data_IF_280061955863
#
_entry.id   IF_280061955863
#
_cell.length_a   1.000
_cell.length_b   1.000
_cell.length_c   1.000
_cell.angle_alpha   90.00
_cell.angle_beta   90.00
_cell.angle_gamma   90.00
#
_symmetry.space_group_name_H-M   'P 1'
#
loop_
_entity.id
_entity.type
_entity.pdbx_description
1 polymer ?
#
# COMPACT_ATOMS: atom_id res chain seq x y z
N UNK A 1 -12.65 24.43 17.20
CA UNK A 1 -11.92 22.99 17.05
C UNK A 1 -10.99 23.10 16.13
N UNK A 2 -10.87 23.38 14.64
CA UNK A 2 -9.32 23.70 14.69
C UNK A 2 -8.40 24.31 15.02
N UNK A 3 -8.56 25.21 15.76
CA UNK A 3 -7.75 26.19 16.44
C UNK A 3 -7.37 25.54 17.72
N UNK A 4 -7.90 24.81 18.40
CA UNK A 4 -7.51 24.14 19.34
C UNK A 4 -6.73 23.07 18.71
N UNK A 5 -7.00 22.33 17.87
CA UNK A 5 -5.76 21.13 17.19
C UNK A 5 -4.59 21.70 16.88
N UNK A 6 -5.05 22.76 15.96
CA UNK A 6 -3.73 23.73 15.83
C UNK A 6 -2.58 23.88 17.20
N UNK A 7 -3.06 24.35 17.85
CA UNK A 7 -2.27 24.13 19.53
C UNK A 7 -1.88 23.06 20.04
N UNK A 8 -2.76 22.29 19.97
CA UNK A 8 -2.22 20.66 20.09
C UNK A 8 -1.17 20.55 19.58
N UNK A 9 -1.04 21.12 18.07
CA UNK A 9 0.35 20.69 17.30
C UNK A 9 1.48 21.44 17.80
N UNK A 10 0.94 22.71 17.92
CA UNK A 10 2.12 23.38 18.00
C UNK A 10 2.95 23.12 19.54
N UNK A 11 2.13 22.96 20.03
CA UNK A 11 2.60 21.97 21.84
C UNK A 11 3.75 21.02 21.33
N UNK A 12 2.86 19.77 20.54
CA UNK A 12 3.68 18.60 20.15
C UNK A 12 5.07 19.11 19.22
N UNK A 13 4.97 19.90 18.65
CA UNK A 13 5.50 20.31 17.85
C UNK A 13 7.84 20.67 18.18
N UNK A 14 7.29 21.29 19.12
CA UNK A 14 8.28 21.57 20.42
C UNK A 14 8.60 20.62 21.30
N UNK A 15 7.72 19.68 21.81
CA UNK A 15 8.33 18.66 23.51
C UNK A 15 7.83 17.54 23.15
N UNK A 16 7.06 17.03 22.12
CA UNK A 16 5.98 15.79 21.82
C UNK A 16 7.06 14.76 22.29
N UNK A 17 6.59 14.13 23.04
CA UNK A 17 6.81 12.76 24.04
C UNK A 17 6.04 11.58 23.49
N UNK A 18 6.87 10.53 23.14
CA UNK A 18 6.03 9.23 22.42
C UNK A 18 5.00 9.10 24.27
N UNK A 19 3.33 8.70 24.20
CA UNK A 19 2.75 7.98 24.95
C UNK A 19 3.39 6.77 24.65
N UNK A 20 3.07 6.25 26.66
CA UNK A 20 3.26 4.50 26.63
C UNK A 20 2.61 3.63 25.66
N UNK A 21 2.61 3.05 24.91
CA UNK A 21 1.62 2.07 23.90
C UNK A 21 1.14 0.63 24.27
N UNK A 22 -0.26 0.83 24.95
CA UNK A 22 -1.03 -0.78 25.17
C UNK A 22 -0.69 -1.68 24.33
N UNK A 23 -1.22 -3.19 25.29
CA UNK A 23 -0.86 -4.11 24.33
C UNK A 23 -2.22 -3.74 23.03
N UNK A 24 -3.22 -3.36 23.26
CA UNK A 24 -4.50 -3.68 22.57
C UNK A 24 -4.89 -2.05 22.13
N UNK A 25 -3.76 -1.43 21.07
CA UNK A 25 -4.66 -0.27 20.43
C UNK A 25 -5.65 -0.82 19.30
N UNK A 26 -6.23 0.46 19.24
CA UNK A 26 -7.53 0.52 17.54
C UNK A 26 -6.66 0.01 16.67
N UNK A 27 -6.98 -1.06 16.09
CA UNK A 27 -6.37 -1.61 14.95
C UNK A 27 -6.70 -1.23 13.49
N UNK A 28 -6.31 -1.57 12.07
CA UNK A 28 -6.60 -1.26 11.11
C UNK A 28 -8.22 -1.42 10.64
N UNK A 29 -8.56 -0.65 9.34
CA UNK A 29 -9.79 -0.71 9.45
C UNK A 29 -9.91 -1.93 8.31
N UNK A 30 -9.46 -2.47 8.14
CA UNK A 30 -10.00 -4.45 7.72
C UNK A 30 -10.82 -5.09 8.64
N UNK A 31 -11.78 -5.74 8.14
CA UNK A 31 -12.18 -6.61 8.82
C UNK A 31 -11.07 -7.81 9.40
N UNK A 32 -11.03 -8.28 10.83
CA UNK A 32 -10.27 -9.82 11.09
C UNK A 32 -8.76 -9.12 11.20
N UNK A 33 -8.49 -7.73 10.97
CA UNK A 33 -6.99 -7.34 11.05
C UNK A 33 -6.39 -7.42 12.44
N UNK A 34 -5.51 -8.39 12.73
CA UNK A 34 -3.98 -8.30 13.58
C UNK A 34 -3.26 -7.74 13.00
N UNK A 35 -2.65 -6.41 14.07
CA UNK A 35 -1.23 -5.80 14.07
C UNK A 35 -0.39 -6.31 15.57
N UNK A 36 0.36 -6.77 14.93
CA UNK A 36 1.81 -7.16 15.95
C UNK A 36 2.40 -5.95 16.27
N UNK A 37 1.93 -5.01 17.42
CA UNK A 37 2.83 -4.07 17.74
C UNK A 37 4.24 -4.64 18.33
N UNK A 38 5.04 -4.48 18.19
CA UNK A 38 6.78 -4.85 18.47
C UNK A 38 7.76 -3.34 18.51
N UNK A 39 8.68 -3.59 19.19
CA UNK A 39 10.07 -2.50 19.73
C UNK A 39 10.14 -1.43 18.34
N UNK A 40 10.61 -2.61 17.19
CA UNK A 40 10.87 -2.01 15.88
C UNK A 40 9.38 -1.16 15.47
N UNK A 41 8.58 -1.99 15.72
CA UNK A 41 6.97 -0.13 14.73
C UNK A 41 7.20 0.54 15.27
N UNK A 42 7.28 0.78 17.12
CA UNK A 42 6.78 1.86 17.73
C UNK A 42 8.12 2.90 17.44
N UNK A 43 9.57 2.56 17.36
CA UNK A 43 10.80 3.04 16.92
C UNK A 43 10.21 3.97 15.66
N UNK A 44 10.10 3.04 14.41
CA UNK A 44 9.57 3.67 13.20
C UNK A 44 8.55 4.50 13.27
N UNK A 45 7.28 4.10 13.81
CA UNK A 45 6.21 4.74 14.29
C UNK A 45 6.88 6.17 14.78
N UNK A 46 7.51 6.39 15.70
CA UNK A 46 8.02 7.53 16.72
C UNK A 46 8.63 8.87 15.83
N UNK A 47 9.58 8.17 14.74
CA UNK A 47 10.55 8.83 14.18
C UNK A 47 9.28 9.20 12.57
N UNK A 48 8.44 8.87 12.22
CA UNK A 48 7.45 8.72 10.89
C UNK A 48 6.74 9.87 12.29
N UNK A 49 6.27 9.90 12.66
CA UNK A 49 5.37 11.10 13.66
C UNK A 49 6.17 12.13 13.55
N UNK A 50 7.29 12.31 14.28
CA UNK A 50 7.84 13.61 14.77
C UNK A 50 8.42 13.93 13.08
N UNK A 51 8.52 13.37 11.68
CA UNK A 51 8.70 14.08 10.60
C UNK A 51 7.58 14.20 10.24
N UNK A 52 6.57 13.60 10.05
CA UNK A 52 4.93 14.19 10.14
C UNK A 52 4.10 15.98 10.22
N UNK A 53 4.72 15.47 11.83
CA UNK A 53 3.83 17.14 12.42
C UNK A 53 4.03 18.26 11.89
N UNK A 54 4.75 18.60 11.27
CA UNK A 54 5.48 20.00 10.81
C UNK A 54 4.47 20.27 9.29
N UNK A 55 4.62 19.34 8.46
CA UNK A 55 3.62 18.80 7.47
C UNK A 55 2.05 19.12 7.51
N UNK A 56 1.92 18.12 8.86
CA UNK A 56 0.30 18.01 9.32
C UNK A 56 -0.42 19.11 9.70
N UNK A 57 0.56 19.86 10.47
CA UNK A 57 0.03 21.21 10.67
C UNK A 57 -0.66 22.24 9.39
N UNK A 58 0.79 22.25 8.83
CA UNK A 58 0.53 22.98 7.41
C UNK A 58 -0.76 22.90 6.38
N UNK A 59 -1.10 21.42 6.81
CA UNK A 59 -1.92 20.85 5.70
C UNK A 59 -3.22 21.37 6.75
N UNK A 60 -3.43 21.42 7.87
CA UNK A 60 -5.01 21.41 8.80
C UNK A 60 -4.90 22.76 9.14
N UNK A 61 -3.83 24.06 8.33
CA UNK A 61 -3.79 25.36 8.29
C UNK A 61 -4.35 25.78 7.29
N UNK A 62 -4.31 25.10 5.97
CA UNK A 62 -4.64 25.03 4.64
C UNK A 62 -5.89 24.74 4.49
N UNK A 63 -6.39 23.86 4.96
CA UNK A 63 -7.66 23.51 4.94
C UNK A 63 -8.96 24.25 5.34
N UNK A 64 -10.00 24.25 5.53
CA UNK A 64 -10.75 25.81 6.44
C UNK A 64 -11.17 24.87 6.92
N UNK A 65 -11.91 23.54 6.85
CA UNK A 65 -12.88 23.11 7.52
C UNK A 65 -11.37 21.95 8.65
N UNK A 66 -10.20 22.42 8.72
CA UNK A 66 -9.51 21.69 9.49
C UNK A 66 -9.03 20.27 9.30
N UNK A 67 -9.41 20.12 8.62
CA UNK A 67 -9.13 18.09 8.28
C UNK A 67 -7.77 18.02 7.18
N UNK A 68 -6.92 16.79 7.31
CA UNK A 68 -5.75 16.61 6.83
C UNK A 68 -5.93 15.05 6.57
N UNK A 69 -5.08 14.70 5.33
CA UNK A 69 -4.93 13.20 5.58
C UNK A 69 -3.94 12.96 5.02
N UNK A 70 -2.63 12.12 5.79
CA UNK A 70 -1.86 11.26 5.80
C UNK A 70 -1.81 9.86 5.37
N UNK A 71 -1.32 9.96 4.22
CA UNK A 71 -0.84 8.71 3.26
C UNK A 71 0.23 8.12 3.97
N UNK A 72 0.29 6.90 4.46
CA UNK A 72 1.15 6.17 4.62
C UNK A 72 1.58 4.25 3.58
N UNK A 73 2.46 4.87 3.01
CA UNK A 73 2.48 3.83 1.74
C UNK A 73 3.70 2.91 1.68
N UNK A 74 4.17 1.99 0.85
CA UNK A 74 5.09 1.58 1.16
C UNK A 74 4.61 -0.28 0.77
N UNK A 75 6.13 -1.04 0.53
CA UNK A 75 5.55 -2.29 -0.21
C UNK A 75 4.84 -3.61 1.35
N UNK A 76 5.20 -4.73 0.95
CA UNK A 76 4.42 -5.93 1.47
C UNK A 76 5.47 -5.78 2.39
N UNK A 77 5.07 -5.71 4.30
CA UNK A 77 6.17 -6.58 5.18
C UNK A 77 7.03 -4.89 5.50
N UNK A 78 6.60 -3.79 5.47
CA UNK A 78 7.33 -2.43 5.65
C UNK A 78 6.74 -2.19 7.02
N UNK A 79 6.21 -2.81 7.51
CA UNK A 79 5.12 -2.41 8.70
C UNK A 79 3.93 -1.66 8.48
N UNK A 80 3.60 -1.13 7.02
CA UNK A 80 2.76 -0.31 6.86
C UNK A 80 1.25 0.03 8.33
N UNK A 81 0.23 -1.37 8.23
CA UNK A 81 -0.55 -1.01 9.32
C UNK A 81 -0.35 -0.88 10.82
N UNK A 82 1.04 -1.33 11.26
CA UNK A 82 1.62 -1.18 12.39
C UNK A 82 1.58 0.58 12.68
N UNK A 83 2.60 0.91 11.52
CA UNK A 83 2.80 2.57 12.01
C UNK A 83 1.65 3.69 11.73
N UNK A 84 0.97 3.20 10.76
CA UNK A 84 -0.46 4.14 10.54
C UNK A 84 -1.49 3.75 11.86
N UNK A 85 -1.51 2.80 12.52
CA UNK A 85 -2.39 2.62 13.91
C UNK A 85 -1.58 3.06 14.93
N UNK A 86 -0.51 3.65 14.88
CA UNK A 86 0.50 4.05 16.34
C UNK A 86 0.60 5.57 15.63
N UNK A 87 0.25 5.70 14.91
CA UNK A 87 -0.01 7.50 14.15
C UNK A 87 -1.23 8.01 14.62
N UNK A 88 -2.45 6.99 13.99
CA UNK A 88 -3.57 7.22 14.67
C UNK A 88 -4.08 7.55 16.36
N UNK A 89 -3.44 6.23 16.88
CA UNK A 89 -2.66 6.51 18.05
C UNK A 89 -2.32 7.54 18.73
N UNK A 90 -1.25 8.05 18.83
CA UNK A 90 -0.22 9.11 18.80
C UNK A 90 -1.45 10.77 18.87
N UNK A 91 -1.60 10.49 17.50
CA UNK A 91 -2.70 12.06 17.13
C UNK A 91 -4.10 11.80 18.20
N UNK A 92 -4.56 10.47 18.63
CA UNK A 92 -5.82 10.78 19.64
C UNK A 92 -4.80 10.79 20.96
N UNK A 93 -4.20 10.36 20.99
CA UNK A 93 -3.74 10.68 22.95
C UNK A 93 -3.36 12.01 22.75
N UNK A 94 -3.13 12.96 21.97
CA UNK A 94 -2.80 14.22 22.06
C UNK A 94 -4.48 15.02 22.07
N UNK A 95 -5.62 14.54 21.70
CA UNK A 95 -6.99 14.82 21.84
C UNK A 95 -7.12 15.76 20.17
N UNK A 96 -6.15 15.20 19.13
CA UNK A 96 -6.81 15.46 17.87
C UNK A 96 -7.59 15.32 16.82
N UNK A 97 -8.16 13.83 17.93
CA UNK A 97 -9.01 13.19 16.51
C UNK A 97 -8.77 12.67 15.50
N UNK A 98 -8.52 11.15 15.07
CA UNK A 98 -7.56 10.67 14.02
C UNK A 98 -8.42 8.81 13.65
N UNK A 99 -8.08 8.93 12.41
CA UNK A 99 -8.94 7.70 11.93
C UNK A 99 -8.07 7.04 10.67
N UNK A 100 -7.76 5.80 11.50
CA UNK A 100 -6.82 4.96 10.33
C UNK A 100 -8.36 4.98 9.12
N UNK A 101 -7.92 4.75 7.83
CA UNK A 101 -8.57 4.30 6.38
C UNK A 101 -7.91 3.11 5.83
N UNK A 102 -8.42 2.22 5.35
CA UNK A 102 -7.27 1.02 4.71
C UNK A 102 -8.00 1.25 3.36
N UNK A 103 -7.18 1.55 2.19
CA UNK A 103 -7.23 1.60 1.14
C UNK A 103 -7.47 0.02 0.47
N UNK A 104 -7.03 -0.59 1.30
CA UNK A 104 -7.65 -2.15 0.73
C UNK A 104 -9.18 -2.62 0.72
N UNK A 105 -9.83 -1.83 0.91
CA UNK A 105 -11.01 -1.60 0.87
C UNK A 105 -11.66 -1.16 -0.28
N UNK A 106 -10.91 -0.43 -1.34
CA UNK A 106 -11.34 -0.20 -2.89
C UNK A 106 -10.46 -0.57 -3.51
N UNK A 107 -10.02 -2.02 -3.51
CA UNK A 107 -9.77 -2.76 -5.07
C UNK A 107 -11.51 -2.69 -5.90
N UNK A 108 -11.20 -2.96 -7.02
CA UNK A 108 -12.39 -3.44 -7.73
C UNK A 108 -12.45 -4.67 -7.58
N UNK A 109 -12.16 -5.44 -7.42
CA UNK A 109 -12.43 -7.59 -6.96
C UNK A 109 -12.03 -7.60 -4.90
N UNK A 110 -12.78 -8.68 -4.47
CA UNK A 110 -12.17 -8.82 -3.22
C UNK A 110 -10.75 -9.65 -3.78
N UNK A 111 -9.78 -9.77 -3.01
CA UNK A 111 -8.67 -10.36 -2.96
C UNK A 111 -8.39 -11.89 -3.63
N UNK A 112 -9.24 -12.19 -3.68
CA UNK A 112 -9.20 -13.63 -4.31
C UNK A 112 -9.57 -13.83 -5.83
N UNK A 113 -10.78 -12.74 -6.35
CA UNK A 113 -10.83 -12.47 -7.25
C UNK A 113 -10.21 -11.73 -7.94
N UNK A 114 -9.47 -10.91 -7.68
CA UNK A 114 -8.61 -9.56 -7.93
C UNK A 114 -7.29 -10.32 -8.27
N UNK A 115 -6.69 -11.90 -7.32
CA UNK A 115 -5.35 -12.49 -7.80
C UNK A 115 -5.80 -13.13 -8.60
N UNK A 116 -6.84 -13.85 -8.93
CA UNK A 116 -7.39 -14.37 -10.45
C UNK A 116 -7.61 -13.99 -11.04
N UNK A 117 -8.06 -12.69 -11.21
CA UNK A 117 -7.84 -11.46 -12.46
C UNK A 117 -5.92 -11.16 -13.08
N UNK A 118 -5.53 -10.87 -11.30
CA UNK A 118 -3.92 -10.87 -12.24
C UNK A 118 -3.53 -11.61 -13.32
N UNK A 119 -3.54 -12.96 -12.82
CA UNK A 119 -3.00 -14.04 -13.35
C UNK A 119 -3.70 -14.11 -14.37
N UNK A 120 -5.07 -14.31 -14.99
CA UNK A 120 -5.59 -14.11 -16.07
C UNK A 120 -4.85 -13.08 -17.08
N UNK A 121 -4.62 -11.90 -16.50
CA UNK A 121 -4.29 -10.67 -17.44
C UNK A 121 -2.91 -10.93 -17.77
N UNK A 122 -1.88 -11.52 -16.65
CA UNK A 122 -0.86 -12.52 -17.29
C UNK A 122 -0.79 -13.43 -18.12
N UNK A 123 -1.36 -14.30 -17.94
CA UNK A 123 -1.79 -15.41 -19.07
C UNK A 123 -2.34 -15.19 -20.53
N UNK A 124 -3.17 -14.19 -20.30
CA UNK A 124 -3.48 -13.77 -22.00
C UNK A 124 -2.53 -13.24 -22.59
N UNK A 125 -2.51 -12.01 -21.91
CA UNK A 125 -1.35 -10.88 -22.11
C UNK A 125 0.10 -12.05 -22.84
N UNK A 126 0.60 -13.07 -22.00
CA UNK A 126 1.59 -13.68 -22.43
C UNK A 126 1.01 -14.92 -24.28
N UNK A 127 -0.25 -15.35 -23.93
CA UNK A 127 -0.62 -15.97 -25.05
C UNK A 127 -0.58 -15.47 -26.03
N UNK A 128 -0.95 -14.17 -26.29
CA UNK A 128 -0.89 -12.97 -27.18
C UNK A 128 0.22 -13.06 -27.97
N UNK A 129 1.13 -12.82 -26.60
CA UNK A 129 3.09 -12.21 -27.41
C UNK A 129 3.04 -13.43 -27.91
N UNK A 130 2.94 -14.72 -27.63
CA UNK A 130 3.34 -15.96 -28.24
C UNK A 130 3.09 -16.05 -29.62
N UNK A 131 1.76 -15.53 -30.11
CA UNK A 131 1.12 -15.33 -31.62
C UNK A 131 1.93 -14.10 -32.27
N UNK A 132 2.06 -13.09 -31.28
CA UNK A 132 2.74 -12.00 -32.32
C UNK A 132 3.90 -12.12 -32.53
N UNK A 133 4.59 -12.95 -31.72
CA UNK A 133 5.99 -12.99 -31.52
C UNK A 133 6.49 -14.64 -33.10
N UNK A 134 5.05 -14.91 -33.33
CA UNK A 134 5.22 -16.26 -34.49
C UNK A 134 5.85 -17.03 -33.97
N UNK A 135 5.87 -17.82 -32.68
CA UNK A 135 6.06 -18.85 -32.12
C UNK A 135 5.10 -19.37 -31.77
N UNK A 136 3.53 -19.25 -31.70
CA UNK A 136 2.25 -20.02 -31.32
C UNK A 136 2.35 -21.10 -31.75
N UNK A 137 2.09 -22.50 -31.54
CA UNK A 137 1.83 -23.67 -32.47
C UNK A 137 0.80 -24.76 -31.31
N UNK A 138 0.04 -25.84 -32.14
CA UNK A 138 -0.39 -26.19 -31.23
C UNK A 138 -0.03 -26.90 -30.12
N UNK A 139 1.35 -27.73 -30.51
CA UNK A 139 1.78 -28.75 -29.71
C UNK A 139 2.88 -27.61 -28.25
N UNK A 140 3.07 -26.32 -28.77
CA UNK A 140 3.62 -25.47 -27.74
C UNK A 140 2.36 -24.54 -26.55
N UNK A 141 1.18 -24.74 -27.22
CA UNK A 141 0.13 -24.46 -26.48
C UNK A 141 -0.45 -25.71 -25.41
N UNK A 142 0.07 -26.75 -25.72
CA UNK A 142 -0.44 -28.04 -24.91
C UNK A 142 0.49 -28.21 -24.07
N UNK A 143 1.62 -27.66 -24.61
CA UNK A 143 3.03 -27.52 -23.20
C UNK A 143 3.26 -25.89 -22.48
N UNK A 144 2.58 -25.46 -22.80
CA UNK A 144 1.53 -24.01 -21.71
C UNK A 144 0.45 -24.33 -21.04
N UNK A 145 -0.30 -25.02 -21.43
CA UNK A 145 -0.90 -25.77 -20.43
C UNK A 145 -0.46 -26.50 -19.23
N UNK A 146 0.34 -27.52 -19.69
CA UNK A 146 0.83 -27.97 -18.66
C UNK A 146 1.80 -27.23 -17.92
N UNK A 147 2.20 -26.33 -17.98
CA UNK A 147 2.93 -25.55 -17.70
C UNK A 147 2.30 -24.53 -16.51
N UNK A 148 0.61 -23.89 -16.85
CA UNK A 148 0.18 -23.28 -16.67
C UNK A 148 -1.10 -23.91 -15.60
N UNK A 149 -0.88 -25.11 -15.44
CA UNK A 149 -1.47 -25.85 -13.85
C UNK A 149 -0.86 -26.26 -13.38
N UNK A 150 0.41 -26.67 -13.43
CA UNK A 150 1.36 -25.93 -12.86
C UNK A 150 2.11 -25.26 -12.12
N UNK A 151 1.44 -24.16 -12.38
CA UNK A 151 1.71 -22.68 -12.12
C UNK A 151 3.29 -22.31 -12.05
N UNK A 152 3.95 -22.74 -13.34
CA UNK A 152 5.36 -22.53 -13.47
C UNK A 152 5.32 -21.53 -14.88
N UNK A 153 4.39 -20.82 -15.59
CA UNK A 153 4.32 -20.53 -16.58
C UNK A 153 5.01 -19.29 -16.64
N UNK A 154 5.23 -18.89 -15.13
CA UNK A 154 5.97 -17.40 -14.83
C UNK A 154 7.22 -17.72 -14.32
N UNK A 155 7.73 -18.68 -14.24
CA UNK A 155 8.77 -19.01 -13.65
C UNK A 155 10.12 -18.87 -14.77
N UNK A 156 10.73 -18.16 -14.47
CA UNK A 156 11.92 -17.31 -15.52
C UNK A 156 12.87 -18.84 -15.83
N UNK A 157 13.16 -19.88 -14.80
CA UNK A 157 13.65 -20.92 -14.72
C UNK A 157 13.13 -22.19 -16.16
N UNK A 158 11.83 -21.79 -16.54
CA UNK A 158 11.24 -22.75 -17.49
C UNK A 158 11.74 -22.20 -19.24
N UNK A 159 12.46 -20.82 -19.15
CA UNK A 159 12.97 -20.47 -20.49
C UNK A 159 14.33 -21.06 -20.97
N UNK A 160 14.75 -22.02 -19.45
CA UNK A 160 15.85 -22.76 -20.46
C UNK A 160 15.47 -24.09 -21.07
N UNK A 161 14.50 -24.89 -21.05
CA UNK A 161 14.16 -26.06 -21.14
C UNK A 161 13.08 -25.63 -22.33
N UNK A 162 12.44 -24.32 -22.89
CA UNK A 162 11.22 -24.02 -23.08
C UNK A 162 12.23 -22.52 -23.81
N UNK A 163 12.57 -22.21 -23.89
CA UNK A 163 12.99 -20.52 -25.50
C UNK A 163 11.72 -19.84 -25.59
N UNK A 164 10.84 -20.68 -26.15
CA UNK A 164 9.75 -19.98 -26.53
C UNK A 164 8.76 -19.65 -25.98
N UNK A 165 8.80 -19.52 -24.86
CA UNK A 165 8.47 -19.20 -23.40
C UNK A 165 8.50 -17.73 -23.03
N UNK A 166 9.81 -17.28 -23.67
CA UNK A 166 10.44 -15.91 -23.06
C UNK A 166 9.39 -14.64 -23.89
N UNK A 167 8.73 -14.61 -24.81
CA UNK A 167 7.81 -13.88 -25.55
C UNK A 167 6.64 -13.81 -24.62
N UNK A 168 6.38 -14.97 -24.22
CA UNK A 168 5.00 -15.31 -23.30
C UNK A 168 5.30 -14.20 -21.93
N UNK A 169 6.41 -14.95 -21.27
CA UNK A 169 6.35 -14.26 -19.78
C UNK A 169 6.57 -12.64 -19.96
N UNK A 170 7.42 -12.28 -21.24
CA UNK A 170 7.55 -10.87 -21.40
C UNK A 170 6.21 -9.79 -21.40
N UNK A 171 5.09 -10.62 -22.71
CA UNK A 171 4.20 -10.14 -22.70
C UNK A 171 3.25 -10.10 -22.07
N UNK A 172 3.38 -11.25 -20.74
CA UNK A 172 2.20 -10.93 -19.82
C UNK A 172 2.43 -10.26 -18.67
N UNK A 173 4.02 -9.94 -18.45
CA UNK A 173 4.53 -8.98 -17.48
C UNK A 173 4.36 -7.84 -17.97
N UNK A 174 4.30 -7.22 -19.43
CA UNK A 174 4.02 -5.82 -19.72
C UNK A 174 2.27 -5.61 -19.69
N UNK A 175 1.18 -7.11 -19.90
CA UNK A 175 0.13 -6.64 -19.77
C UNK A 175 -0.73 -6.35 -18.17
N UNK A 176 0.29 -7.10 -17.77
CA UNK A 176 0.38 -7.15 -15.62
C UNK A 176 0.57 -5.88 -15.59
N UNK A 177 1.74 -4.83 -15.80
CA UNK A 177 2.61 -4.02 -15.45
C UNK A 177 1.02 -2.52 -15.71
N UNK A 178 0.36 -2.71 -16.88
CA UNK A 178 -0.43 -1.51 -16.92
C UNK A 178 -1.85 -2.23 -16.55
N UNK A 179 -2.24 -3.44 -15.59
CA UNK A 179 -3.30 -3.44 -14.45
C UNK A 179 -2.58 -3.03 -13.32
N UNK A 180 -1.87 -3.84 -12.49
CA UNK A 180 -1.45 -3.20 -11.29
C UNK A 180 -1.29 -1.74 -10.72
N UNK A 181 -1.89 -1.40 -9.92
CA UNK A 181 -2.11 -0.49 -9.29
C UNK A 181 -2.46 0.72 -10.10
N UNK A 182 -3.52 0.35 -11.23
CA UNK A 182 -4.19 1.29 -11.73
C UNK A 182 -6.08 1.56 -11.95
N UNK A 183 -6.12 2.37 -12.35
CA UNK A 183 -7.68 2.10 -12.47
C UNK A 183 -8.47 1.35 -12.63
N UNK A 184 -8.13 0.41 -13.55
CA UNK A 184 -8.39 -1.26 -13.89
C UNK A 184 -8.19 -2.16 -12.71
N UNK A 185 -7.33 -2.25 -11.65
CA UNK A 185 -7.75 -2.70 -10.49
C UNK A 185 -8.20 -2.21 -8.88
N UNK A 186 -8.28 -0.80 -9.32
CA UNK A 186 -8.23 0.03 -8.05
C UNK A 186 -9.59 0.74 -8.28
N UNK A 187 -10.10 1.38 -7.17
CA UNK A 187 -11.64 1.90 -7.32
C UNK A 187 -11.34 3.84 -6.64
N UNK A 188 -9.64 4.52 -7.51
CA UNK A 188 -9.32 5.57 -6.87
C UNK A 188 -10.56 6.83 -6.59
N UNK A 189 -11.48 6.65 -7.65
CA UNK A 189 -12.63 7.93 -7.42
C UNK A 189 -13.22 7.35 -6.57
N UNK A 190 -13.66 6.42 -6.06
CA UNK A 190 -15.02 5.92 -4.68
C UNK A 190 -13.91 6.49 -3.66
N UNK A 191 -12.27 6.42 -3.24
CA UNK A 191 -11.39 6.78 -2.09
C UNK A 191 -11.27 8.22 -2.14
N UNK A 192 -11.40 8.99 -3.46
CA UNK A 192 -11.16 10.36 -3.79
C UNK A 192 -12.81 11.33 -3.23
N UNK A 193 -13.74 10.21 -3.46
CA UNK A 193 -14.84 10.72 -3.03
C UNK A 193 -15.10 11.03 -1.31
N UNK A 194 -14.95 9.84 -0.76
CA UNK A 194 -14.26 10.01 0.90
C UNK A 194 -13.63 10.73 1.35
N UNK A 195 -12.28 11.15 0.75
CA UNK A 195 -11.60 12.00 1.15
C UNK A 195 -11.80 13.43 0.76
N UNK A 196 -12.71 14.08 -0.07
CA UNK A 196 -13.43 14.62 -0.53
C UNK A 196 -14.29 15.10 0.46
N UNK A 197 -15.39 14.39 0.86
CA UNK A 197 -16.43 14.45 1.59
C UNK A 197 -15.49 15.30 2.78
N UNK A 198 -15.04 14.21 3.68
CA UNK A 198 -13.95 14.49 4.49
C UNK A 198 -13.64 15.76 4.76
N UNK A 199 -12.52 16.55 4.16
CA UNK A 199 -11.87 17.53 3.47
C UNK A 199 -13.23 18.38 3.59
N UNK A 200 -14.09 18.46 3.06
CA UNK A 200 -15.43 19.03 2.99
C UNK A 200 -16.00 19.54 4.56
N UNK A 201 -15.51 18.79 5.03
CA UNK A 201 -15.99 19.08 6.78
C UNK A 201 -17.28 18.23 7.20
N UNK A 202 -17.59 16.96 6.14
CA UNK A 202 -18.61 16.53 5.95
C UNK A 202 -18.76 15.28 7.45
N UNK A 203 -19.59 15.26 8.28
CA UNK A 203 -19.54 14.85 9.89
C UNK A 203 -20.09 13.39 9.58
N UNK A 204 -20.74 12.83 8.52
CA UNK A 204 -21.39 11.28 8.20
C UNK A 204 -20.89 10.84 7.15
N UNK A 205 -19.96 9.55 7.04
CA UNK A 205 -19.78 9.21 5.79
C UNK A 205 -19.77 7.74 5.36
N UNK A 206 -20.38 7.84 4.25
CA UNK A 206 -20.48 5.86 3.96
C UNK A 206 -19.06 5.93 3.44
N UNK A 207 -18.73 4.42 4.20
CA UNK A 207 -17.48 4.04 4.01
C UNK A 207 -17.54 2.32 3.47
N UNK A 208 -16.97 2.27 2.27
CA UNK A 208 -17.01 0.34 1.70
C UNK A 208 -16.38 -0.24 2.24
N UNK A 209 -17.05 -1.31 2.94
CA UNK A 209 -16.38 -2.21 3.43
C UNK A 209 -16.05 -3.28 2.52
N UNK A 210 -15.07 -4.26 2.68
CA UNK A 210 -14.99 -5.06 1.74
C UNK A 210 -13.61 -6.67 2.43
N UNK A 211 -14.58 -7.65 2.32
CA UNK A 211 -14.03 -9.04 3.05
C UNK A 211 -13.16 -9.95 2.02
N UNK A 212 -13.51 -11.31 1.90
CA UNK A 212 -12.55 -12.11 1.27
C UNK A 212 -13.46 -13.22 0.33
N UNK A 213 -14.59 -12.65 0.55
CA UNK A 213 -15.49 -13.16 -0.88
C UNK A 213 -16.51 -12.74 -1.10
N UNK A 214 -16.99 -12.60 -1.90
CA UNK A 214 -18.35 -11.96 -2.82
C UNK A 214 -19.29 -11.63 -2.27
N UNK A 215 -20.03 -12.31 -0.85
CA UNK A 215 -20.88 -11.76 -0.12
C UNK A 215 -20.35 -10.83 1.04
N UNK A 216 -19.07 -10.42 1.55
CA UNK A 216 -18.55 -9.68 2.02
C UNK A 216 -18.19 -8.19 1.80
N UNK A 217 -19.39 -7.75 1.44
CA UNK A 217 -19.39 -6.21 0.38
C UNK A 217 -20.33 -5.75 1.41
N UNK A 218 -20.19 -4.19 1.86
CA UNK A 218 -21.57 -3.69 2.73
C UNK A 218 -20.60 -2.50 2.95
N UNK A 219 -21.69 -1.21 3.23
CA UNK A 219 -21.30 -0.36 3.54
C UNK A 219 -21.43 0.53 5.06
N UNK A 220 -20.98 0.66 5.61
CA UNK A 220 -20.92 1.49 7.13
C UNK A 220 -20.62 2.78 6.88
N UNK A 221 -21.76 3.68 7.93
CA UNK A 221 -21.68 5.29 7.97
C UNK A 221 -20.56 5.07 9.43
N UNK A 222 -19.66 6.38 8.98
CA UNK A 222 -18.45 6.65 9.53
C UNK A 222 -18.77 8.04 10.38
N UNK A 223 -19.04 8.55 12.10
CA UNK A 223 -18.89 9.83 12.35
C UNK A 223 -17.30 10.06 12.43
N UNK A 224 -17.29 11.46 11.81
CA UNK A 224 -16.06 12.20 11.52
C UNK A 224 -16.14 13.40 12.32
N UNK A 225 -17.34 14.16 13.06
CA UNK A 225 -17.62 14.90 13.66
C UNK A 225 -16.22 15.26 14.73
N UNK A 226 -15.54 14.38 15.54
CA UNK A 226 -15.00 14.55 16.53
C UNK A 226 -13.22 13.81 15.26
N UNK A 227 -13.47 13.87 14.16
CA UNK A 227 -11.63 13.15 13.70
C UNK A 227 -11.11 14.62 13.19
N UNK A 228 -10.36 14.85 13.30
CA UNK A 228 -9.19 16.14 12.49
C UNK A 228 -8.41 15.27 11.33
N UNK A 229 -8.31 14.45 11.43
CA UNK A 229 -7.14 13.88 11.07
C UNK A 229 -7.38 12.31 10.14
N UNK A 230 -7.61 11.91 8.55
CA UNK A 230 -7.34 10.51 8.78
C UNK A 230 -5.86 10.06 8.27
N UNK A 231 -5.52 9.09 8.07
CA UNK A 231 -4.48 8.44 8.17
C UNK A 231 -4.91 6.84 7.41
N UNK A 232 -4.34 7.50 6.02
CA UNK A 232 -4.87 6.17 4.97
C UNK A 232 -3.33 5.63 4.51
N UNK A 233 -3.67 4.18 5.08
CA UNK A 233 -2.79 3.31 5.14
C UNK A 233 -3.48 2.21 3.88
N UNK A 234 -2.04 2.25 3.08
CA UNK A 234 -2.63 1.94 1.66
C UNK A 234 -1.34 1.57 0.79
N UNK A 235 -0.86 0.75 -0.22
CA UNK A 235 -0.08 0.89 -1.17
C UNK A 235 -0.19 1.13 -1.93
N UNK A 236 -0.61 1.76 -2.46
CA UNK A 236 -1.53 2.89 -3.40
C UNK A 236 -1.46 4.10 -3.03
N UNK A 237 -1.55 4.51 -1.65
CA UNK A 237 -1.58 5.89 -0.79
C UNK A 237 -0.99 7.60 -1.68
N UNK A 238 0.50 6.90 -2.29
CA UNK A 238 1.07 7.74 -2.65
C UNK A 238 0.90 7.64 -4.41
N UNK A 239 -0.33 7.13 -4.93
CA UNK A 239 0.25 6.88 -6.60
C UNK A 239 -0.31 7.65 -7.70
N UNK A 240 -0.84 9.01 -7.05
CA UNK A 240 -0.84 9.97 -7.85
C UNK A 240 -2.10 9.97 -8.79
N UNK A 241 -2.49 8.85 -8.45
CA UNK A 241 -4.13 8.69 -9.40
C UNK A 241 -5.31 9.13 -8.98
N UNK A 242 -5.19 9.53 -7.68
CA UNK A 242 -6.40 10.52 -6.80
C UNK A 242 -6.11 11.63 -5.78
N UNK A 243 -6.65 12.29 -5.77
CA UNK A 243 -6.36 13.70 -4.69
C UNK A 243 -6.99 13.51 -3.19
N UNK A 244 -6.37 14.55 -2.67
CA UNK A 244 -6.80 14.60 -1.51
C UNK A 244 -5.56 13.94 -0.35
N UNK A 245 -5.06 13.52 -0.34
CA UNK A 245 -3.64 13.22 0.48
C UNK A 245 -2.63 14.43 0.41
N UNK A 246 -2.75 14.97 1.75
CA UNK A 246 -1.83 15.98 2.15
C UNK A 246 -0.11 16.15 2.58
N UNK A 247 -0.58 14.62 3.38
CA UNK A 247 1.10 14.30 3.43
C UNK A 247 1.48 12.56 3.64
N UNK A 248 2.22 12.73 2.18
CA UNK A 248 1.98 11.70 1.71
C UNK A 248 3.68 10.86 2.35
N UNK A 249 3.69 9.83 3.11
CA UNK A 249 4.63 8.84 4.13
C UNK A 249 4.94 7.70 3.34
N UNK A 250 6.24 7.28 3.33
CA UNK A 250 7.00 6.19 2.19
C UNK A 250 7.12 5.50 3.67
N UNK A 251 7.25 4.42 3.76
CA UNK A 251 7.63 3.79 4.55
C UNK A 251 8.73 2.65 3.67
N UNK A 252 10.29 2.86 3.41
CA UNK A 252 11.00 2.37 2.42
C UNK A 252 11.43 0.86 3.01
N UNK A 253 11.44 0.33 2.23
CA UNK A 253 12.24 -0.99 2.59
C UNK A 253 12.72 -1.54 0.98
N UNK A 254 14.27 -2.01 0.58
CA UNK A 254 14.79 -2.64 -0.26
C UNK A 254 14.17 -3.86 -0.81
N UNK A 255 14.19 -4.59 -2.60
CA UNK A 255 13.84 -5.80 -2.58
C UNK A 255 14.56 -6.84 -1.68
N UNK A 256 15.85 -6.25 -1.25
CA UNK A 256 16.72 -7.57 -0.41
C UNK A 256 15.83 -7.56 0.90
N UNK A 257 15.67 -6.55 1.48
CA UNK A 257 14.94 -6.46 2.86
C UNK A 257 13.67 -7.20 2.57
N UNK A 258 13.03 -6.44 1.83
CA UNK A 258 11.36 -7.70 1.79
C UNK A 258 11.71 -9.13 0.96
N UNK A 259 12.22 -9.32 0.29
CA UNK A 259 12.87 -10.67 0.34
C UNK A 259 13.05 -11.38 1.76
N UNK A 260 14.15 -10.78 2.87
CA UNK A 260 13.99 -11.30 4.01
C UNK A 260 13.01 -11.63 4.53
N UNK A 261 12.17 -10.31 4.92
CA UNK A 261 10.99 -10.44 5.18
C UNK A 261 10.03 -11.32 5.08
N UNK A 262 10.05 -11.92 3.82
CA UNK A 262 9.29 -13.13 2.89
C UNK A 262 9.53 -14.50 3.39
N UNK A 263 10.89 -14.41 3.25
CA UNK A 263 11.32 -15.90 4.15
C UNK A 263 11.17 -16.41 5.50
N UNK A 264 11.53 -15.01 5.60
CA UNK A 264 11.21 -15.66 7.99
C UNK A 264 9.80 -15.77 8.03
N UNK A 265 9.26 -15.44 7.23
CA UNK A 265 7.44 -15.50 7.25
C UNK A 265 6.92 -17.05 7.51
N UNK A 266 7.53 -17.71 6.40
CA UNK A 266 7.53 -19.32 5.96
C UNK A 266 6.49 -19.69 6.38
N UNK A 267 5.31 -19.39 5.88
CA UNK A 267 4.26 -19.83 6.25
C UNK A 267 2.88 -20.05 5.02
N UNK A 268 2.73 -19.84 4.12
CA UNK A 268 2.68 -19.75 2.71
C UNK A 268 3.47 -21.08 1.93
N UNK A 269 2.66 -21.88 1.35
CA UNK A 269 3.76 -22.43 0.26
C UNK A 269 3.52 -21.97 -0.92
N UNK A 270 2.63 -20.81 -1.16
CA UNK A 270 2.96 -19.84 -1.93
C UNK A 270 3.15 -18.76 -1.98
N UNK A 271 3.77 -18.15 -0.84
CA UNK A 271 4.38 -17.09 -0.91
C UNK A 271 5.55 -16.84 -1.76
N UNK A 272 6.39 -17.39 -2.55
CA UNK A 272 7.62 -17.34 -3.38
C UNK A 272 7.48 -18.00 -4.89
N UNK A 273 6.09 -18.01 -5.39
CA UNK A 273 5.82 -18.56 -6.51
C UNK A 273 6.32 -17.51 -7.35
N UNK A 274 6.97 -17.52 -8.65
CA UNK A 274 7.82 -16.63 -9.45
C UNK A 274 6.62 -16.06 -10.25
N UNK A 275 5.20 -15.99 -9.95
CA UNK A 275 4.10 -14.88 -10.05
C UNK A 275 3.77 -14.09 -9.22
N UNK A 276 4.29 -14.24 -8.11
CA UNK A 276 3.86 -13.07 -6.59
C UNK A 276 5.09 -12.33 -6.35
N UNK A 277 6.46 -12.99 -7.27
CA UNK A 277 7.41 -12.48 -7.46
C UNK A 277 7.42 -11.05 -8.00
N UNK A 278 6.64 -11.48 -9.51
CA UNK A 278 6.66 -10.48 -10.12
C UNK A 278 5.87 -9.34 -9.75
N UNK A 279 4.81 -10.13 -9.13
CA UNK A 279 3.78 -8.82 -8.94
C UNK A 279 4.08 -7.63 -7.89
N UNK A 280 4.73 -8.46 -6.74
CA UNK A 280 6.06 -7.70 -5.45
C UNK A 280 6.68 -6.39 -6.77
N UNK A 281 7.52 -7.53 -7.47
CA UNK A 281 8.51 -6.65 -8.24
C UNK A 281 8.10 -5.26 -9.00
N UNK A 282 6.90 -5.35 -9.49
CA UNK A 282 6.00 -4.54 -10.72
C UNK A 282 5.14 -3.59 -9.67
N UNK A 283 4.57 -3.71 -8.51
CA UNK A 283 4.29 -2.81 -7.01
C UNK A 283 5.49 -2.08 -6.68
N UNK A 284 6.46 -2.60 -6.44
CA UNK A 284 7.93 -1.95 -5.89
C UNK A 284 8.33 -0.92 -6.50
N UNK A 285 8.12 -1.20 -8.72
CA UNK A 285 8.47 -0.62 -9.58
C UNK A 285 7.93 0.75 -9.31
N UNK A 286 6.69 0.60 -8.90
CA UNK A 286 5.61 1.86 -9.09
C UNK A 286 6.13 2.40 -7.49
N UNK A 287 5.90 2.39 -6.51
CA UNK A 287 6.19 2.65 -5.09
C UNK A 287 7.53 4.17 -5.26
N UNK A 288 8.75 2.79 -5.88
CA UNK A 288 9.82 3.64 -6.71
C UNK A 288 9.37 4.91 -6.76
N UNK A 289 8.96 4.88 -7.94
CA UNK A 289 8.37 5.63 -9.15
C UNK A 289 7.67 7.14 -8.92
N UNK A 290 7.19 6.67 -7.51
CA UNK A 290 6.40 7.91 -6.54
C UNK A 290 7.08 8.11 -5.50
N UNK A 291 8.52 7.49 -5.23
CA UNK A 291 9.20 8.58 -4.27
C UNK A 291 9.30 9.78 -4.32
N UNK A 292 9.66 10.32 -5.33
CA UNK A 292 9.77 11.62 -5.14
C UNK A 292 8.76 12.61 -4.61
N UNK A 293 7.49 11.93 -4.56
CA UNK A 293 6.45 13.33 -4.21
C UNK A 293 5.88 12.50 -2.69
N UNK A 294 6.54 11.90 -2.00
CA UNK A 294 6.99 11.38 -0.33
C UNK A 294 7.05 12.56 -0.01
N UNK A 295 7.14 13.18 1.03
CA UNK A 295 7.09 14.45 2.12
C UNK A 295 7.92 13.53 3.06
N UNK A 296 7.69 12.26 3.85
CA UNK A 296 8.53 11.93 4.49
C UNK A 296 8.58 10.69 3.70
N UNK A 297 10.04 10.07 4.09
CA UNK A 297 10.27 9.06 3.96
C UNK A 297 11.13 8.13 4.83
N UNK A 298 10.62 7.03 5.66
CA UNK A 298 11.32 6.32 6.72
C UNK A 298 11.68 5.03 6.36
N UNK A 299 13.10 4.82 6.45
CA UNK A 299 13.78 3.35 6.46
C UNK A 299 13.34 1.98 7.11
N UNK A 300 13.84 0.90 6.79
CA UNK A 300 13.71 0.19 7.82
C UNK A 300 14.36 -0.03 9.50
N UNK A 301 15.24 0.88 9.06
CA UNK A 301 16.44 0.92 10.37
C UNK A 301 15.85 2.02 11.00
N UNK A 302 14.44 2.87 10.98
CA UNK A 302 14.19 3.67 11.62
C UNK A 302 14.63 5.27 11.46
N UNK A 303 15.02 5.45 10.27
CA UNK A 303 15.78 7.14 10.21
C UNK A 303 14.89 7.62 8.88
N UNK A 304 14.99 9.17 9.17
CA UNK A 304 14.30 10.05 7.79
C UNK A 304 15.14 9.75 6.66
N UNK A 305 14.76 9.36 5.55
CA UNK A 305 15.66 9.76 4.54
C UNK A 305 15.39 10.84 3.35
N UNK A 306 16.31 11.63 2.98
CA UNK A 306 16.37 12.35 2.32
C UNK A 306 16.12 11.37 0.67
N UNK A 307 15.34 12.19 -0.59
CA UNK A 307 15.48 11.43 -1.55
C UNK A 307 16.53 10.49 -2.07
N UNK A 308 17.89 11.60 -2.71
CA UNK A 308 19.24 10.31 -2.71
C UNK A 308 19.46 9.76 -1.61
N UNK A 309 19.24 9.87 -0.60
CA UNK A 309 19.65 8.58 0.53
C UNK A 309 18.57 7.17 0.21
N UNK A 310 17.74 7.60 0.29
CA UNK A 310 16.50 6.49 -0.29
C UNK A 310 16.93 5.64 -2.27
N UNK A 311 17.17 6.52 -2.67
CA UNK A 311 17.62 6.07 -4.00
C UNK A 311 19.09 4.89 -3.70
N UNK A 312 19.74 6.22 -3.49
CA UNK A 312 21.45 4.94 -3.49
C UNK A 312 20.80 3.66 -2.52
N UNK A 313 19.96 3.76 -1.08
CA UNK A 313 20.06 2.19 -0.68
C UNK A 313 19.01 1.68 -1.53
N UNK A 314 18.25 1.76 -2.16
CA UNK A 314 17.50 0.92 -2.90
C UNK A 314 18.27 0.35 -3.93
N UNK A 315 19.56 1.40 -5.02
CA UNK A 315 20.37 0.63 -5.49
C UNK A 315 21.68 -0.30 -5.17
N UNK A 316 21.39 -0.10 -3.57
CA UNK A 316 22.56 -1.15 -3.05
C UNK A 316 21.81 -2.51 -2.44
N UNK A 317 20.92 -2.30 -3.07
CA UNK A 317 19.58 -3.43 -2.03
C UNK A 317 18.98 -4.25 -3.07
N UNK A 318 19.35 -4.37 -4.21
CA UNK A 318 19.00 -4.85 -5.21
C UNK A 318 19.76 -6.29 -5.98
#
# INVERSE_FOLDING_TARGET
MKEHVLHILDQALQSWQAPAVPQDIPQGDMPGDKVWIGPQSIEKAQVAFRAVLPHLREALVQNPAGKAVVAVTGGSGVMKTCVSALLTYYLNQLGVGAFTLSGDNYPRRYPELNDAERVRIFRLGGTRGLVEAGVYTKERAALLKDLQLADLDSDPQQCEEHPWLAPYQQAGREALTQYLGTANEQEYDKIQQVLGQFKAGQEKIWLKRMGRDDTALWFEEKDFSQISVVVLEWTHGNSGLFQGVDVPVLLASTPAETREYRLSRGRDANADTAFITMVIQLEQGKIEARAPYAQVIVSKSCEVLTLEEYQRRMAEGR
#
